data_IF_865098591624
#
_entry.id   IF_865098591624
#
_cell.length_a   1.000
_cell.length_b   1.000
_cell.length_c   1.000
_cell.angle_alpha   90.00
_cell.angle_beta   90.00
_cell.angle_gamma   90.00
#
_symmetry.space_group_name_H-M   'P 1'
#
loop_
_entity.id
_entity.type
_entity.pdbx_description
1 polymer ?
#
# COMPACT_ATOMS: atom_id res chain seq x y z
N UNK A 1 24.91 30.08 0.53
CA UNK A 1 24.29 29.67 1.61
C UNK A 1 23.07 29.59 1.52
N UNK A 2 21.92 30.45 0.92
CA UNK A 2 20.46 30.35 0.77
C UNK A 2 19.89 28.95 -0.14
N UNK A 3 20.59 28.64 -1.11
CA UNK A 3 20.38 27.35 -1.42
C UNK A 3 20.68 26.03 -0.85
N UNK A 4 21.78 25.81 0.34
CA UNK A 4 21.93 24.62 0.67
C UNK A 4 20.92 24.61 1.92
N UNK A 5 20.40 26.12 2.58
CA UNK A 5 19.36 26.14 3.72
C UNK A 5 17.85 25.53 3.19
N UNK A 6 17.65 26.17 1.31
CA UNK A 6 16.47 25.28 1.17
C UNK A 6 16.14 23.69 0.80
N UNK A 7 17.41 23.59 0.44
CA UNK A 7 17.83 21.97 -0.03
C UNK A 7 17.45 21.48 1.34
N UNK A 8 17.96 21.60 2.24
CA UNK A 8 17.46 20.71 4.04
C UNK A 8 16.24 21.16 4.05
N UNK A 9 15.46 21.82 4.07
CA UNK A 9 14.46 22.51 4.08
C UNK A 9 13.36 21.31 3.40
N UNK A 10 13.50 21.40 2.49
CA UNK A 10 13.29 20.13 1.17
C UNK A 10 13.38 18.82 1.61
N UNK A 11 14.21 18.73 2.17
CA UNK A 11 15.14 16.94 2.28
C UNK A 11 14.00 17.19 3.78
N UNK A 12 13.87 17.74 4.43
CA UNK A 12 13.15 17.36 5.92
C UNK A 12 11.45 17.26 5.50
N UNK A 13 10.72 18.09 4.46
CA UNK A 13 9.46 17.58 3.92
C UNK A 13 9.58 16.31 3.33
N UNK A 14 10.49 16.00 2.54
CA UNK A 14 10.57 14.58 2.17
C UNK A 14 10.62 13.08 3.21
N UNK A 15 11.81 13.63 4.08
CA UNK A 15 11.73 12.64 5.32
C UNK A 15 10.18 12.88 6.09
N UNK A 16 9.55 13.69 6.18
CA UNK A 16 7.94 13.69 7.06
C UNK A 16 6.93 13.13 6.06
N UNK A 17 7.38 12.70 4.63
CA UNK A 17 6.29 11.89 3.64
C UNK A 17 6.78 11.11 3.66
N UNK A 18 8.07 10.78 3.49
CA UNK A 18 8.73 8.92 4.14
C UNK A 18 7.89 8.40 5.13
N UNK A 19 8.14 9.47 6.02
CA UNK A 19 8.08 8.83 7.54
C UNK A 19 6.51 8.35 7.31
N UNK A 20 5.84 9.14 7.23
CA UNK A 20 4.11 8.96 7.50
C UNK A 20 3.54 8.23 6.81
N UNK A 21 4.40 7.96 5.49
CA UNK A 21 3.48 6.66 4.52
C UNK A 21 4.66 5.00 4.64
N UNK A 22 5.41 5.15 5.74
CA UNK A 22 5.96 3.45 6.40
C UNK A 22 5.42 3.59 7.86
N UNK A 23 5.10 4.35 8.74
CA UNK A 23 5.37 4.06 10.00
C UNK A 23 4.06 3.28 10.49
N UNK A 24 2.86 3.68 9.99
CA UNK A 24 1.92 3.14 9.91
C UNK A 24 2.10 1.76 9.33
N UNK A 25 2.51 1.27 8.81
CA UNK A 25 2.21 -0.23 8.16
C UNK A 25 2.52 -1.36 8.70
N UNK A 26 4.05 -1.60 9.37
CA UNK A 26 4.47 -2.43 10.21
C UNK A 26 3.90 -2.80 11.98
N UNK A 27 2.94 -1.45 12.04
CA UNK A 27 2.10 -1.35 13.10
C UNK A 27 0.95 -2.25 13.07
N UNK A 28 0.04 -2.10 11.65
CA UNK A 28 -0.67 -2.34 11.30
C UNK A 28 -0.48 -4.00 10.66
N UNK A 29 0.04 -3.96 10.15
CA UNK A 29 0.90 -5.52 10.08
C UNK A 29 1.20 -6.59 11.19
N UNK A 30 1.89 -5.96 12.20
CA UNK A 30 1.81 -6.72 13.37
C UNK A 30 0.91 -6.73 14.42
N UNK A 31 -0.04 -6.16 14.46
CA UNK A 31 -1.51 -6.02 15.02
C UNK A 31 -1.93 -7.16 14.39
N UNK A 32 -2.15 -7.59 13.29
CA UNK A 32 -2.99 -8.55 12.47
C UNK A 32 -1.81 -9.96 12.44
N UNK A 33 -0.72 -9.63 12.86
CA UNK A 33 -0.27 -10.93 13.40
C UNK A 33 0.15 -11.40 14.82
N UNK A 34 -0.61 -10.76 14.85
CA UNK A 34 -0.18 -10.68 17.01
C UNK A 34 1.35 -10.48 17.53
N UNK A 35 1.98 -9.91 16.64
CA UNK A 35 3.69 -9.85 16.87
C UNK A 35 3.81 -9.36 18.15
N UNK A 36 4.64 -9.10 19.10
CA UNK A 36 5.14 -8.62 20.32
C UNK A 36 5.38 -7.34 19.94
N UNK A 37 5.12 -6.34 20.88
CA UNK A 37 5.76 -5.02 20.79
C UNK A 37 7.28 -4.97 20.06
N UNK A 38 8.18 -5.97 20.52
CA UNK A 38 9.52 -5.79 20.35
C UNK A 38 9.78 -6.62 18.57
N UNK A 39 8.87 -7.12 17.98
CA UNK A 39 9.00 -8.10 16.85
C UNK A 39 8.12 -6.42 15.94
N UNK A 40 7.05 -5.90 16.34
CA UNK A 40 6.65 -4.57 16.29
C UNK A 40 7.60 -3.36 15.43
N UNK A 41 8.96 -3.51 16.86
CA UNK A 41 9.62 -2.17 16.77
C UNK A 41 10.70 -2.41 15.84
N UNK A 42 10.89 -4.30 15.76
CA UNK A 42 12.48 -4.13 14.62
C UNK A 42 11.70 -4.44 13.23
N UNK A 43 10.46 -4.37 13.16
CA UNK A 43 9.93 -4.49 11.53
C UNK A 43 9.51 -3.10 10.73
N UNK A 44 9.70 -2.69 11.71
CA UNK A 44 9.52 -0.66 12.07
C UNK A 44 11.28 -0.16 11.55
N UNK A 45 12.18 -0.95 12.67
CA UNK A 45 13.52 -0.58 11.90
C UNK A 45 13.57 -0.86 10.62
N UNK A 46 13.55 -2.09 10.27
CA UNK A 46 13.59 -2.86 9.11
C UNK A 46 13.18 -2.18 7.83
N UNK A 47 11.52 -1.38 8.19
CA UNK A 47 10.94 -0.68 6.95
C UNK A 47 11.47 0.59 6.94
N UNK A 48 11.94 1.57 7.94
CA UNK A 48 12.69 2.74 7.99
C UNK A 48 13.88 2.07 6.92
N UNK A 49 14.80 1.35 7.18
CA UNK A 49 16.34 1.50 6.44
C UNK A 49 16.12 0.94 5.04
N UNK A 50 14.67 -0.04 4.81
CA UNK A 50 14.79 -0.38 3.75
C UNK A 50 14.02 0.55 2.72
N UNK A 51 13.03 1.30 3.28
CA UNK A 51 12.70 2.49 2.80
C UNK A 51 13.59 3.55 2.15
N UNK A 52 14.30 3.56 3.46
CA UNK A 52 15.32 4.98 3.31
C UNK A 52 16.25 4.59 1.89
N UNK A 53 17.09 3.18 2.22
CA UNK A 53 17.80 2.63 1.35
C UNK A 53 17.45 2.65 -0.22
N UNK A 54 16.20 2.26 -0.10
CA UNK A 54 15.86 2.09 -1.46
C UNK A 54 15.64 3.19 -2.17
N UNK A 55 14.88 4.15 -1.58
CA UNK A 55 14.24 5.59 -2.46
C UNK A 55 16.01 6.19 -2.67
N UNK A 56 17.20 5.92 -1.73
CA UNK A 56 18.06 6.39 -2.23
C UNK A 56 18.58 5.76 -3.52
N UNK A 57 18.94 4.62 -3.56
CA UNK A 57 19.32 3.86 -4.76
C UNK A 57 18.51 4.28 -6.14
N UNK A 58 17.36 4.23 -5.88
CA UNK A 58 16.18 4.84 -7.10
C UNK A 58 16.82 6.11 -7.07
N UNK A 59 16.79 7.24 -6.88
CA UNK A 59 17.38 8.32 -7.09
C UNK A 59 18.49 8.29 -8.06
N UNK A 60 19.46 7.55 -7.41
CA UNK A 60 20.96 7.53 -7.89
C UNK A 60 20.97 6.16 -8.84
N UNK A 61 20.59 5.05 -9.01
CA UNK A 61 20.75 4.13 -9.70
C UNK A 61 19.66 3.64 -10.77
N UNK A 62 18.35 3.79 -10.04
CA UNK A 62 17.09 3.67 -10.47
C UNK A 62 16.53 4.43 -11.70
N UNK A 63 15.05 4.50 -11.59
CA UNK A 63 14.71 5.77 -12.48
C UNK A 63 15.09 7.64 -12.20
N UNK A 64 15.58 7.67 -11.17
CA UNK A 64 16.26 9.08 -11.11
C UNK A 64 15.57 9.97 -10.91
N UNK A 65 13.94 9.59 -10.32
CA UNK A 65 13.50 10.70 -10.57
C UNK A 65 13.23 10.84 -8.63
N UNK A 66 12.48 11.97 -8.38
CA UNK A 66 12.52 12.03 -6.65
C UNK A 66 10.62 11.34 -6.50
N UNK A 67 11.06 10.21 -6.25
CA UNK A 67 9.46 9.58 -6.05
C UNK A 67 10.02 8.61 -4.90
N UNK A 68 8.80 7.98 -4.49
CA UNK A 68 8.79 7.15 -3.11
C UNK A 68 8.94 5.71 -3.59
N UNK A 69 9.41 5.07 -3.16
CA UNK A 69 9.65 3.73 -3.75
C UNK A 69 9.46 3.01 -2.34
N UNK A 70 8.08 1.90 -1.36
CA UNK A 70 8.29 2.07 -0.54
C UNK A 70 7.39 0.84 -0.24
N UNK A 71 6.78 0.38 1.33
CA UNK A 71 5.94 -0.58 1.66
C UNK A 71 4.82 -0.64 0.86
N UNK A 72 3.66 -1.37 -0.17
CA UNK A 72 3.12 -0.78 -0.74
C UNK A 72 1.70 -0.94 -0.56
N UNK A 73 1.11 -0.21 -0.97
CA UNK A 73 -0.69 -0.50 -0.40
C UNK A 73 -1.29 -1.84 -1.18
N UNK A 74 -0.94 -2.00 -2.80
CA UNK A 74 -1.42 -3.53 -2.85
C UNK A 74 -0.84 -4.08 -2.05
N UNK A 75 0.22 -4.34 -1.78
CA UNK A 75 0.92 -6.19 -0.85
C UNK A 75 0.13 -5.92 0.49
N UNK A 76 0.24 -4.51 1.04
CA UNK A 76 -0.53 -4.12 2.33
C UNK A 76 -2.17 -4.93 2.18
N UNK A 77 -2.83 -4.07 1.35
CA UNK A 77 -4.38 -4.93 0.89
C UNK A 77 -4.55 -6.41 1.16
N UNK A 78 -3.84 -7.10 0.64
CA UNK A 78 -3.16 -8.62 0.32
C UNK A 78 -3.01 -8.83 1.42
N UNK A 79 -2.22 -8.61 2.67
CA UNK A 79 -1.92 -9.10 3.54
C UNK A 79 -2.67 -9.40 4.70
N UNK A 80 -3.40 -7.52 4.56
CA UNK A 80 -4.73 -8.21 5.92
C UNK A 80 -5.51 -8.76 5.79
N UNK A 81 -6.28 -9.24 4.05
CA UNK A 81 -6.68 -10.27 3.28
C UNK A 81 -6.88 -11.32 3.80
N UNK A 82 -5.47 -12.23 3.41
CA UNK A 82 -5.27 -12.92 3.66
C UNK A 82 -4.85 -13.59 5.54
N UNK A 83 -4.73 -12.71 6.26
CA UNK A 83 -4.60 -12.67 7.68
C UNK A 83 -5.53 -13.20 7.94
N UNK A 84 -7.09 -12.46 7.76
CA UNK A 84 -8.14 -12.46 7.84
C UNK A 84 -8.96 -13.52 7.53
N UNK A 85 -8.77 -13.92 6.18
CA UNK A 85 -9.70 -14.57 5.55
C UNK A 85 -9.37 -16.09 5.31
N UNK A 86 -7.94 -16.49 6.02
CA UNK A 86 -7.00 -17.74 5.72
C UNK A 86 -7.45 -18.09 7.21
N UNK A 87 -7.24 -17.12 7.84
CA UNK A 87 -7.46 -17.34 9.48
C UNK A 87 -8.17 -18.01 10.12
N UNK A 88 -9.48 -17.30 9.57
CA UNK A 88 -10.83 -17.67 9.76
C UNK A 88 -11.16 -18.83 9.12
N UNK A 89 -10.73 -19.56 8.07
CA UNK A 89 -10.74 -20.71 7.55
C UNK A 89 -9.66 -22.17 7.92
N UNK A 90 -9.38 -21.57 9.13
CA UNK A 90 -8.38 -22.58 10.46
C UNK A 90 -6.86 -22.48 9.84
N UNK A 91 -6.45 -21.61 9.02
CA UNK A 91 -5.11 -21.46 8.64
C UNK A 91 -4.20 -21.04 9.91
N UNK A 92 -2.92 -21.54 10.21
CA UNK A 92 -2.21 -20.43 11.25
C UNK A 92 -1.25 -19.55 10.20
N UNK A 93 -1.43 -17.87 11.29
CA UNK A 93 -0.93 -16.80 11.04
C UNK A 93 0.89 -17.22 10.51
N UNK A 94 1.19 -18.22 11.26
CA UNK A 94 2.48 -18.49 10.55
C UNK A 94 2.72 -19.45 9.26
N UNK A 95 1.53 -20.22 9.26
CA UNK A 95 1.50 -20.52 7.75
C UNK A 95 1.10 -19.93 6.29
N UNK A 96 0.11 -18.91 6.96
CA UNK A 96 -0.07 -17.94 6.00
C UNK A 96 1.31 -16.90 5.79
N UNK A 97 2.02 -16.60 7.08
CA UNK A 97 2.96 -15.46 6.98
C UNK A 97 4.55 -16.43 5.83
N UNK A 98 4.61 -17.25 5.64
CA UNK A 98 5.47 -18.17 5.26
C UNK A 98 5.04 -18.24 3.79
N UNK A 99 3.61 -18.74 3.65
CA UNK A 99 2.69 -18.33 2.61
C UNK A 99 3.03 -17.30 1.64
N UNK A 100 3.12 -15.97 2.22
CA UNK A 100 3.34 -14.66 1.74
C UNK A 100 4.80 -14.42 1.68
N UNK A 101 5.73 -15.15 2.45
CA UNK A 101 6.97 -14.91 2.30
C UNK A 101 7.74 -15.42 0.77
N UNK A 102 7.49 -16.93 0.73
CA UNK A 102 7.36 -17.70 -0.89
C UNK A 102 6.33 -16.62 -1.83
N UNK A 103 5.74 -16.11 -1.67
CA UNK A 103 4.97 -15.42 -2.42
C UNK A 103 5.82 -13.83 -3.10
N UNK A 104 6.22 -13.37 -1.69
CA UNK A 104 7.03 -11.89 -2.22
C UNK A 104 8.10 -12.38 -2.33
N UNK A 105 8.62 -13.82 -2.22
CA UNK A 105 10.34 -13.71 -3.27
C UNK A 105 10.27 -14.44 -4.52
N UNK A 106 8.74 -14.88 -4.83
CA UNK A 106 9.16 -15.14 -6.24
C UNK A 106 8.26 -14.30 -7.41
N UNK A 107 7.37 -13.06 -6.35
CA UNK A 107 7.42 -12.13 -7.43
C UNK A 107 8.30 -11.17 -7.27
N UNK A 108 9.19 -10.76 -6.20
CA UNK A 108 10.29 -10.20 -6.19
C UNK A 108 11.63 -10.30 -7.52
N UNK A 109 11.60 -11.68 -7.79
CA UNK A 109 12.50 -12.47 -8.76
C UNK A 109 12.07 -12.20 -10.02
N UNK A 110 10.61 -12.64 -10.09
CA UNK A 110 10.05 -12.52 -11.43
C UNK A 110 9.82 -10.73 -11.62
N UNK A 111 9.90 -9.25 -10.72
CA UNK A 111 10.16 -8.21 -10.90
C UNK A 111 11.41 -8.07 -11.48
N UNK A 112 12.68 -8.34 -11.23
CA UNK A 112 13.59 -8.24 -11.53
C UNK A 112 14.24 -9.08 -13.12
N UNK A 113 13.69 -10.47 -13.43
CA UNK A 113 13.87 -11.03 -14.43
C UNK A 113 12.61 -10.53 -15.71
N UNK A 114 11.47 -9.67 -15.12
CA UNK A 114 10.45 -9.46 -16.58
C UNK A 114 11.15 -7.70 -16.64
N UNK A 115 11.74 -7.38 -15.33
CA UNK A 115 12.56 -5.82 -15.57
C UNK A 115 13.70 -5.65 -16.68
N UNK A 116 14.51 -6.87 -16.87
CA UNK A 116 15.65 -7.19 -17.47
C UNK A 116 15.22 -7.26 -18.50
N UNK A 117 14.60 -8.41 -18.79
CA UNK A 117 13.66 -8.82 -20.33
C UNK A 117 13.19 -7.74 -21.02
N UNK A 118 12.54 -6.21 -20.33
CA UNK A 118 11.77 -5.34 -21.15
C UNK A 118 10.38 -5.55 -21.17
N UNK A 119 9.98 -6.67 -20.77
CA UNK A 119 8.44 -7.12 -20.55
C UNK A 119 7.50 -6.67 -19.63
N UNK A 120 8.18 -5.37 -19.34
CA UNK A 120 6.87 -4.54 -18.43
C UNK A 120 5.99 -4.18 -18.95
N UNK A 121 6.21 -4.05 -20.59
CA UNK A 121 5.23 -3.21 -21.34
C UNK A 121 4.21 -4.33 -22.04
N UNK A 122 4.71 -5.51 -21.80
CA UNK A 122 3.16 -6.69 -22.09
C UNK A 122 2.39 -6.76 -21.01
N UNK A 123 3.04 -6.26 -19.68
CA UNK A 123 1.83 -6.55 -18.72
C UNK A 123 0.84 -4.79 -18.58
N UNK A 124 1.22 -4.06 -19.66
CA UNK A 124 0.53 -2.70 -19.39
C UNK A 124 -0.75 -2.80 -20.17
N UNK A 125 -0.45 -3.69 -21.18
CA UNK A 125 -1.73 -4.53 -22.09
C UNK A 125 -2.64 -5.03 -21.58
N UNK A 126 -2.05 -5.83 -20.16
CA UNK A 126 -3.02 -6.87 -19.83
C UNK A 126 -4.17 -5.82 -18.72
N UNK A 127 -3.18 -4.82 -18.16
CA UNK A 127 -4.04 -4.33 -17.19
C UNK A 127 -4.37 -2.65 -17.73
N UNK A 128 -6.00 -2.77 -18.75
CA UNK A 128 -6.62 -1.48 -18.64
C UNK A 128 -6.65 -0.81 -17.89
N UNK A 129 -7.14 0.77 -18.11
CA UNK A 129 -7.63 1.50 -17.25
C UNK A 129 -8.91 0.66 -16.46
N UNK A 130 -9.57 -0.13 -16.79
CA UNK A 130 -10.59 -0.57 -16.45
C UNK A 130 -10.18 -1.12 -15.30
N UNK A 131 -9.36 -2.44 -15.32
CA UNK A 131 -8.88 -2.92 -14.40
C UNK A 131 -8.12 -2.55 -13.37
N UNK A 132 -7.19 -1.88 -13.62
CA UNK A 132 -6.49 -1.05 -12.85
C UNK A 132 -7.84 0.01 -12.12
N UNK A 133 -8.73 0.78 -12.28
CA UNK A 133 -9.66 1.06 -11.66
C UNK A 133 -10.39 0.46 -10.94
N UNK A 134 -10.88 -1.09 -11.10
CA UNK A 134 -11.57 -1.50 -10.53
C UNK A 134 -10.94 -1.96 -8.99
N UNK A 135 -9.92 -2.96 -9.54
CA UNK A 135 -8.29 -2.79 -8.64
C UNK A 135 -8.40 -1.62 -7.58
N UNK A 136 -8.53 -0.58 -7.91
CA UNK A 136 -7.80 0.47 -6.73
C UNK A 136 -9.23 0.87 -6.18
N UNK A 137 -10.53 0.12 -6.49
CA UNK A 137 -11.70 0.43 -5.73
C UNK A 137 -12.01 -0.82 -4.65
N UNK A 138 -11.57 -1.81 -5.35
CA UNK A 138 -11.35 -3.01 -4.15
C UNK A 138 -10.81 -2.74 -2.84
N UNK A 139 -8.89 -2.45 -3.18
CA UNK A 139 -8.34 -1.55 -2.28
C UNK A 139 -8.73 -0.63 -1.72
N UNK A 140 -9.10 -0.18 -2.22
CA UNK A 140 -9.84 1.55 -1.14
C UNK A 140 -10.86 0.74 -0.20
N UNK A 141 -11.82 -0.17 -0.82
CA UNK A 141 -13.45 -0.73 0.29
C UNK A 141 -12.44 -1.32 1.34
N UNK A 142 -11.67 -2.56 0.75
CA UNK A 142 -10.76 -3.41 1.55
C UNK A 142 -9.91 -2.77 2.80
N UNK A 143 -9.40 -1.61 2.43
CA UNK A 143 -8.53 -1.03 3.57
C UNK A 143 -9.63 -0.10 4.60
N UNK A 144 -10.05 0.46 4.01
CA UNK A 144 -11.08 1.29 4.52
C UNK A 144 -11.92 0.54 5.36
N UNK A 145 -12.43 -0.44 4.81
CA UNK A 145 -12.93 -1.36 6.16
C UNK A 145 -12.10 -1.83 7.56
N UNK A 146 -10.93 -2.47 7.14
CA UNK A 146 -9.69 -2.93 8.08
C UNK A 146 -9.58 -1.95 8.97
N UNK A 147 -9.58 -0.39 8.61
CA UNK A 147 -9.39 0.83 9.24
C UNK A 147 -10.50 1.06 10.15
N UNK A 148 -11.78 1.35 9.43
CA UNK A 148 -12.95 1.45 10.37
C UNK A 148 -13.01 0.18 11.55
N UNK A 149 -12.47 -0.79 11.42
CA UNK A 149 -12.52 -1.85 12.31
C UNK A 149 -11.09 -1.54 13.83
N UNK A 150 -10.37 -1.02 13.13
CA UNK A 150 -9.46 0.03 14.47
C UNK A 150 -9.93 0.56 14.69
N UNK A 151 -10.13 1.57 14.06
CA UNK A 151 -10.78 3.16 14.70
C UNK A 151 -12.16 2.55 15.72
N UNK A 152 -12.72 1.42 15.68
CA UNK A 152 -14.26 1.02 16.47
C UNK A 152 -13.41 0.29 18.10
N UNK A 153 -12.12 0.54 18.03
CA UNK A 153 -11.65 -0.44 19.09
C UNK A 153 -11.66 -1.97 18.26
N UNK A 154 -12.09 -2.72 17.76
CA UNK A 154 -12.48 -3.83 17.20
C UNK A 154 -11.27 -5.07 17.01
N UNK A 155 -10.09 -4.76 16.55
CA UNK A 155 -9.31 -4.91 16.17
C UNK A 155 -8.52 -5.19 17.59
N UNK A 156 -8.20 -4.03 18.70
CA UNK A 156 -7.84 -4.39 19.76
C UNK A 156 -8.41 -5.44 21.03
N UNK A 157 -9.76 -5.08 21.43
CA UNK A 157 -10.96 -5.65 21.82
C UNK A 157 -11.71 -6.40 22.00
N UNK A 158 -11.66 -6.65 20.65
CA UNK A 158 -12.73 -7.76 19.97
C UNK A 158 -14.34 -7.36 20.02
N UNK A 159 -14.48 -6.32 20.51
CA UNK A 159 -15.89 -5.25 20.59
C UNK A 159 -15.50 -3.67 20.57
N UNK A 160 -17.04 -3.10 20.48
CA UNK A 160 -17.18 -2.01 19.79
C UNK A 160 -16.63 -1.43 21.24
N UNK A 161 -15.83 -0.52 20.78
CA UNK A 161 -15.47 0.84 22.09
C UNK A 161 -15.81 2.31 22.37
N UNK A 162 -16.69 2.36 22.52
CA UNK A 162 -17.68 4.10 22.36
C UNK A 162 -16.75 5.14 22.50
N UNK A 163 -15.17 5.17 23.56
CA UNK A 163 -14.33 6.07 23.82
C UNK A 163 -13.43 6.22 22.85
N UNK A 164 -12.84 5.06 22.45
CA UNK A 164 -12.44 5.09 21.24
C UNK A 164 -12.63 5.35 20.06
N UNK A 165 -13.71 4.90 19.47
CA UNK A 165 -14.38 4.83 18.34
C UNK A 165 -14.87 6.57 18.62
N UNK A 166 -15.04 7.21 19.35
CA UNK A 166 -15.53 8.85 19.46
C UNK A 166 -13.88 9.63 19.27
N UNK A 167 -12.81 9.43 19.83
CA UNK A 167 -11.61 9.85 19.46
C UNK A 167 -11.46 9.84 18.26
N UNK A 168 -11.41 8.35 17.54
CA UNK A 168 -10.62 8.39 16.34
C UNK A 168 -11.45 8.62 15.21
N UNK A 169 -12.92 9.05 15.50
CA UNK A 169 -13.75 9.61 14.60
C UNK A 169 -13.00 11.49 14.46
N UNK A 170 -12.82 11.73 15.98
CA UNK A 170 -12.74 13.00 15.84
C UNK A 170 -11.30 13.11 15.31
N UNK A 171 -10.34 12.24 15.19
CA UNK A 171 -8.86 12.81 14.69
C UNK A 171 -9.38 12.60 13.17
N UNK A 172 -10.32 11.58 12.51
CA UNK A 172 -10.67 11.35 11.09
C UNK A 172 -10.88 12.46 11.05
N UNK A 173 -11.91 13.26 11.12
CA UNK A 173 -12.42 14.71 10.93
C UNK A 173 -11.14 15.55 10.73
N UNK A 174 -10.40 15.69 12.13
CA UNK A 174 -9.14 16.77 11.98
C UNK A 174 -8.51 16.48 10.83
N UNK A 175 -7.79 15.39 10.53
CA UNK A 175 -7.21 14.81 9.43
C UNK A 175 -7.76 15.17 8.46
N UNK A 176 -9.05 15.20 8.21
CA UNK A 176 -9.53 15.66 6.72
C UNK A 176 -9.78 16.63 6.54
N UNK A 177 -10.22 17.72 7.42
CA UNK A 177 -10.07 19.02 7.42
C UNK A 177 -9.13 19.90 7.48
N UNK A 178 -7.88 19.37 7.83
CA UNK A 178 -6.61 19.98 7.33
C UNK A 178 -6.75 19.49 5.90
N UNK A 179 -6.89 18.13 5.50
CA UNK A 179 -6.76 17.98 3.91
C UNK A 179 -7.50 18.84 2.77
N UNK A 180 -8.64 19.10 3.32
CA UNK A 180 -9.32 20.00 2.47
C UNK A 180 -9.09 21.39 2.57
N UNK A 181 -9.24 22.07 3.65
CA UNK A 181 -8.82 23.46 3.97
C UNK A 181 -7.90 24.09 4.40
N UNK A 182 -6.51 23.24 4.70
CA UNK A 182 -5.54 24.00 5.16
C UNK A 182 -4.90 24.32 3.80
N UNK A 183 -4.44 25.79 4.05
CA UNK A 183 -3.64 26.87 2.87
C UNK A 183 -2.26 26.12 2.82
N UNK A 184 -1.64 26.37 1.71
CA UNK A 184 -0.61 26.09 1.45
C UNK A 184 0.18 24.43 1.34
N UNK A 185 1.06 24.20 2.55
CA UNK A 185 1.85 23.12 2.51
C UNK A 185 0.90 22.78 3.68
N UNK A 186 -0.07 23.01 4.74
CA UNK A 186 -0.43 22.50 5.70
C UNK A 186 -1.21 21.12 5.58
N UNK A 187 -1.60 20.85 4.25
CA UNK A 187 -2.44 20.35 4.04
C UNK A 187 -1.37 18.86 4.29
N UNK A 188 -0.37 18.82 3.49
CA UNK A 188 1.09 17.83 3.26
C UNK A 188 1.30 16.99 5.05
N UNK A 189 1.10 18.08 5.68
CA UNK A 189 1.22 17.13 7.29
C UNK A 189 0.04 17.02 8.07
N UNK A 190 -1.16 16.96 6.70
CA UNK A 190 -2.68 16.13 7.92
C UNK A 190 -2.10 15.29 8.45
N UNK A 191 -1.66 14.15 8.12
CA UNK A 191 -1.59 12.60 8.50
C UNK A 191 -0.25 12.72 9.58
N UNK A 192 0.42 13.42 9.58
CA UNK A 192 1.38 13.60 10.80
C UNK A 192 0.94 14.32 11.86
N UNK A 193 0.07 15.48 11.53
CA UNK A 193 -0.80 16.23 12.53
C UNK A 193 -1.78 15.46 13.27
N UNK A 194 -2.67 14.47 12.61
CA UNK A 194 -3.25 13.64 13.14
C UNK A 194 -2.72 12.48 14.26
N UNK A 195 -1.80 11.82 13.52
CA UNK A 195 -1.20 11.05 14.33
C UNK A 195 -0.37 11.41 15.55
N UNK A 196 0.31 13.09 15.64
CA UNK A 196 1.30 13.75 16.91
C UNK A 196 -0.46 13.78 17.75
N UNK A 197 -1.10 14.62 17.09
CA UNK A 197 -2.77 14.86 17.99
C UNK A 197 -3.24 13.85 18.44
N UNK A 198 -3.66 12.65 17.69
CA UNK A 198 -4.21 11.73 18.04
C UNK A 198 -3.62 11.44 19.24
N UNK A 199 -2.42 10.53 19.19
CA UNK A 199 -1.62 10.10 20.45
C UNK A 199 -1.47 10.68 21.68
N UNK A 200 -0.97 11.81 21.39
CA UNK A 200 -1.36 13.00 22.52
C UNK A 200 -2.83 12.93 23.35
N UNK A 201 -4.09 13.11 22.50
CA UNK A 201 -5.24 12.79 23.31
C UNK A 201 -5.57 11.62 23.56
N UNK A 202 -5.15 10.28 22.96
CA UNK A 202 -5.01 9.43 23.18
C UNK A 202 -4.67 8.66 24.65
N UNK A 203 -3.58 9.36 24.66
CA UNK A 203 -2.51 8.93 25.98
C UNK A 203 -3.01 9.77 27.31
N UNK A 204 -3.76 10.98 27.37
CA UNK A 204 -4.47 11.84 27.58
C UNK A 204 -5.77 11.15 28.53
N UNK A 205 -6.56 10.44 27.51
CA UNK A 205 -7.80 10.11 28.22
C UNK A 205 -7.64 8.41 28.02
N UNK A 206 -7.07 7.84 28.01
CA UNK A 206 -6.48 6.26 28.55
C UNK A 206 -5.66 6.03 28.93
N UNK A 207 -4.97 6.48 30.42
CA UNK A 207 -4.08 6.43 31.05
C UNK A 207 -3.86 5.25 31.43
N UNK A 208 -3.13 4.20 30.95
CA UNK A 208 -2.70 2.90 31.71
C UNK A 208 -2.90 1.79 29.96
N UNK A 209 -3.35 2.47 29.24
CA UNK A 209 -4.11 1.68 27.86
C UNK A 209 -2.86 1.21 26.89
N UNK A 210 -1.48 1.39 27.89
CA UNK A 210 -0.19 1.50 26.69
C UNK A 210 0.14 -0.15 26.43
N UNK A 211 -0.17 -0.45 25.29
CA UNK A 211 0.86 -1.25 24.74
C UNK A 211 2.34 -1.96 25.42
N UNK A 212 2.45 -2.93 26.13
CA UNK A 212 4.00 -3.11 26.80
C UNK A 212 4.99 -2.58 26.05
N UNK A 213 5.60 -1.87 26.72
CA UNK A 213 6.87 -0.72 26.50
C UNK A 213 7.75 -1.43 25.71
N UNK A 214 8.14 -1.93 24.43
CA UNK A 214 9.03 -2.38 23.70
C UNK A 214 10.61 -2.43 24.41
N UNK A 215 11.22 -3.42 24.19
CA UNK A 215 12.73 -3.51 24.79
C UNK A 215 13.38 -2.26 23.60
N UNK A 216 14.10 -1.69 24.44
CA UNK A 216 15.39 -0.36 23.42
C UNK A 216 16.35 -1.42 22.94
N UNK A 217 16.56 -2.47 23.25
CA UNK A 217 17.19 -3.08 22.29
C UNK A 217 17.37 -3.41 21.30
N UNK A 218 18.79 -2.78 20.17
CA UNK A 218 18.41 -3.30 18.52
C UNK A 218 17.96 -4.47 18.76
N UNK A 219 17.11 -4.53 17.95
CA UNK A 219 16.33 -5.96 17.15
C UNK A 219 17.51 -7.01 16.46
N UNK A 220 17.10 -8.19 16.94
CA UNK A 220 18.11 -9.14 16.20
C UNK A 220 17.39 -8.79 14.95
N UNK A 221 18.71 -9.45 13.84
CA UNK A 221 18.14 -9.97 12.79
C UNK A 221 17.37 -11.00 12.57
N UNK A 222 16.87 -11.16 13.02
CA UNK A 222 15.55 -12.55 12.47
C UNK A 222 14.85 -12.83 11.13
N UNK A 223 15.37 -13.58 10.54
CA UNK A 223 15.02 -14.16 9.25
C UNK A 223 13.63 -14.55 9.33
N UNK A 224 12.63 -14.36 8.38
CA UNK A 224 11.39 -14.43 8.30
C UNK A 224 10.26 -14.89 9.47
N UNK A 225 10.30 -13.13 10.62
CA UNK A 225 9.60 -13.29 11.56
C UNK A 225 7.89 -13.66 11.39
N UNK A 226 7.62 -13.63 10.11
CA UNK A 226 6.46 -14.32 10.19
C UNK A 226 5.69 -15.76 9.54
N UNK A 227 7.07 -16.49 9.82
CA UNK A 227 6.83 -17.34 8.88
C UNK A 227 8.29 -17.79 7.98
N UNK A 228 8.24 -19.16 8.53
CA UNK A 228 9.91 -19.46 6.97
C UNK A 228 9.05 -19.80 5.67
N UNK A 229 9.64 -19.24 4.86
CA UNK A 229 9.30 -19.27 3.32
C UNK A 229 8.95 -21.04 3.04
N UNK A 230 7.58 -21.10 2.96
CA UNK A 230 6.37 -22.09 2.60
C UNK A 230 5.60 -22.24 1.33
N UNK A 231 5.80 -23.54 0.89
CA UNK A 231 5.15 -23.69 -0.40
C UNK A 231 3.57 -23.30 -0.07
N UNK A 232 2.85 -22.60 -0.05
CA UNK A 232 1.19 -22.60 0.52
C UNK A 232 0.70 -22.01 -1.15
N UNK A 233 0.35 -22.68 -2.03
CA UNK A 233 -0.32 -22.19 -3.53
C UNK A 233 -1.29 -21.29 -3.30
N UNK A 234 -2.10 -21.72 -2.72
CA UNK A 234 -3.49 -20.08 -2.86
C UNK A 234 -2.63 -19.12 -2.93
N UNK A 235 -1.56 -19.26 -1.32
CA UNK A 235 -1.28 -17.73 -0.89
C UNK A 235 -0.26 -17.27 -2.24
N UNK A 236 0.86 -18.31 -2.69
CA UNK A 236 1.72 -17.67 -3.25
C UNK A 236 1.38 -17.64 -4.90
N UNK A 237 0.47 -17.92 -5.45
CA UNK A 237 -0.11 -17.78 -6.51
C UNK A 237 -1.11 -16.36 -6.61
N UNK A 238 -1.58 -16.24 -5.04
CA UNK A 238 -2.42 -14.58 -4.97
C UNK A 238 -1.37 -13.39 -5.01
N UNK A 239 -0.09 -13.90 -3.84
CA UNK A 239 0.57 -12.92 -3.90
C UNK A 239 1.41 -12.68 -5.14
N UNK A 240 1.90 -13.69 -5.93
CA UNK A 240 2.64 -13.68 -7.47
C UNK A 240 1.93 -12.42 -8.25
N UNK A 241 0.61 -12.88 -8.37
CA UNK A 241 -0.42 -11.92 -9.53
C UNK A 241 -0.61 -10.70 -8.75
N UNK A 242 -0.42 -10.41 -7.33
CA UNK A 242 -0.15 -8.86 -7.05
C UNK A 242 1.09 -8.24 -7.06
N UNK A 243 1.83 -9.05 -7.38
CA UNK A 243 3.15 -8.82 -7.80
C UNK A 243 3.14 -8.50 -8.99
N UNK A 244 2.68 -8.99 -9.69
CA UNK A 244 2.22 -8.83 -11.28
C UNK A 244 2.04 -6.94 -11.38
N UNK A 245 0.76 -7.30 -10.79
CA UNK A 245 -0.44 -5.68 -10.78
C UNK A 245 0.98 -4.68 -10.26
N UNK A 246 1.59 -4.81 -9.31
CA UNK A 246 2.51 -4.16 -8.46
C UNK A 246 2.97 -3.79 -9.38
N UNK A 247 3.87 -4.28 -10.51
CA UNK A 247 4.61 -3.96 -11.30
C UNK A 247 4.08 -2.75 -12.66
N UNK A 248 2.87 -3.12 -12.91
CA UNK A 248 1.94 -1.88 -13.83
C UNK A 248 1.44 -0.54 -13.28
N UNK A 249 1.55 -1.10 -11.65
CA UNK A 249 1.61 0.53 -10.80
C UNK A 249 2.62 1.45 -11.09
N UNK A 250 4.00 0.79 -11.23
CA UNK A 250 5.19 1.24 -11.09
C UNK A 250 5.63 1.99 -12.75
N UNK A 251 5.24 1.18 -13.55
CA UNK A 251 4.97 1.60 -15.06
C UNK A 251 4.11 2.88 -15.08
N UNK A 252 2.86 3.18 -14.26
CA UNK A 252 2.32 4.19 -14.68
C UNK A 252 2.89 5.55 -13.72
N UNK A 253 2.84 5.01 -12.58
CA UNK A 253 3.66 6.41 -11.63
C UNK A 253 4.86 6.98 -12.09
N UNK A 254 5.87 5.73 -13.18
CA UNK A 254 6.62 6.62 -14.23
C UNK A 254 6.52 7.31 -15.25
N UNK A 255 5.62 6.70 -15.87
CA UNK A 255 5.31 7.80 -16.80
C UNK A 255 4.17 8.83 -16.43
N UNK A 256 3.93 9.30 -15.63
CA UNK A 256 2.82 10.32 -14.78
C UNK A 256 3.83 10.78 -14.42
N UNK A 257 5.04 10.70 -14.09
CA UNK A 257 6.17 11.62 -13.52
C UNK A 257 7.06 12.05 -14.46
N UNK A 258 7.00 11.13 -15.77
CA UNK A 258 7.38 11.66 -16.75
C UNK A 258 6.99 13.44 -17.15
N UNK A 259 5.82 13.27 -17.68
CA UNK A 259 5.11 14.68 -17.81
C UNK A 259 5.30 15.78 -16.70
N UNK A 260 5.64 15.15 -15.75
CA UNK A 260 5.74 16.35 -14.32
C UNK A 260 7.69 17.22 -14.47
N UNK A 261 8.15 15.81 -15.24
CA UNK A 261 9.55 16.43 -15.14
C UNK A 261 9.83 16.97 -16.74
N UNK A 262 8.93 16.53 -17.79
CA UNK A 262 9.40 16.97 -19.10
C UNK A 262 10.65 16.11 -19.87
N UNK A 263 10.45 14.93 -18.93
CA UNK A 263 11.78 14.06 -19.49
C UNK A 263 11.03 12.59 -19.52
N UNK A 264 11.68 12.08 -20.59
CA UNK A 264 11.46 10.43 -21.32
C UNK A 264 12.28 9.91 -20.20
N UNK A 265 11.40 9.00 -19.27
CA UNK A 265 12.72 7.58 -18.92
C UNK A 265 13.01 6.67 -19.91
N UNK A 266 14.21 6.41 -19.75
CA UNK A 266 14.87 5.29 -20.83
C UNK A 266 14.82 4.04 -20.55
N UNK A 267 14.51 2.89 -21.34
CA UNK A 267 14.50 1.73 -20.95
C UNK A 267 16.26 1.23 -20.11
N UNK A 268 16.85 1.82 -19.84
CA UNK A 268 18.01 1.63 -18.76
C UNK A 268 17.23 1.74 -17.16
N UNK A 269 16.71 2.77 -17.24
CA UNK A 269 15.95 3.63 -15.71
C UNK A 269 15.13 2.64 -15.07
N UNK A 270 14.07 1.75 -16.33
CA UNK A 270 13.03 1.12 -16.16
C UNK A 270 13.68 -0.13 -15.25
N UNK A 271 14.23 -0.76 -16.16
CA UNK A 271 15.24 -1.97 -15.58
C UNK A 271 16.01 -2.10 -14.46
N UNK A 272 16.65 -0.75 -14.48
CA UNK A 272 17.08 -0.19 -12.52
C UNK A 272 16.28 -0.38 -11.96
N UNK A 273 15.04 0.25 -12.12
CA UNK A 273 14.23 0.76 -11.33
C UNK A 273 13.48 -0.65 -11.12
N UNK A 274 13.10 -1.30 -12.04
CA UNK A 274 12.59 -3.03 -11.35
C UNK A 274 13.76 -3.86 -10.86
N UNK A 275 14.57 -4.06 -11.31
CA UNK A 275 15.34 -4.63 -10.55
C UNK A 275 15.83 -3.81 -9.17
N UNK A 276 15.81 -2.92 -8.85
CA UNK A 276 15.87 -2.48 -7.29
C UNK A 276 14.30 -2.85 -6.19
N UNK A 277 13.19 -2.64 -6.89
CA UNK A 277 12.25 -2.83 -6.58
C UNK A 277 11.76 -4.26 -6.40
N UNK A 278 12.50 -4.81 -7.35
CA UNK A 278 12.53 -6.71 -6.82
C UNK A 278 13.35 -6.89 -5.93
N UNK A 279 14.29 -6.83 -5.57
CA UNK A 279 15.52 -7.03 -4.91
C UNK A 279 15.12 -6.43 -3.41
N UNK A 280 14.68 -5.38 -3.29
CA UNK A 280 14.43 -5.10 -2.00
C UNK A 280 12.69 -5.74 -1.76
N UNK A 281 12.00 -5.84 -2.50
CA UNK A 281 10.69 -6.62 -2.49
C UNK A 281 11.23 -8.12 -1.91
N UNK A 282 12.00 -9.16 -1.84
CA UNK A 282 12.90 -10.37 -1.84
C UNK A 282 13.45 -9.86 -0.49
N UNK A 283 14.26 -9.11 0.10
CA UNK A 283 14.98 -8.59 1.36
C UNK A 283 13.32 -8.10 2.12
N UNK A 284 12.89 -7.61 1.82
CA UNK A 284 11.40 -7.00 2.84
C UNK A 284 10.85 -8.17 3.38
N UNK A 285 10.58 -9.11 2.62
CA UNK A 285 10.34 -10.77 2.78
C UNK A 285 10.98 -11.79 3.89
N UNK A 286 12.44 -11.42 3.83
CA UNK A 286 13.21 -12.10 4.88
C UNK A 286 13.38 -11.23 6.49
N UNK A 287 13.11 -10.22 6.15
CA UNK A 287 13.04 -8.94 7.73
C UNK A 287 11.58 -8.81 7.96
N UNK A 288 10.12 -9.18 7.76
CA UNK A 288 9.10 -9.28 7.90
C UNK A 288 8.35 -7.68 7.78
N UNK A 289 8.72 -7.29 6.28
CA UNK A 289 8.49 -5.95 5.76
C UNK A 289 7.36 -6.58 4.74
N UNK A 290 6.66 -5.63 4.42
CA UNK A 290 5.84 -5.71 3.31
C UNK A 290 6.06 -5.21 1.90
N UNK A 291 6.02 -5.99 0.82
CA UNK A 291 6.52 -5.38 -0.41
C UNK A 291 7.23 -4.36 -1.26
N UNK A 292 7.58 -3.90 -1.63
CA UNK A 292 8.06 -2.70 -1.74
C UNK A 292 6.99 -2.16 -3.52
N UNK A 293 6.66 -0.87 -3.78
CA UNK A 293 6.40 -0.48 -5.17
C UNK A 293 6.32 1.48 -4.88
N UNK A 294 6.51 1.59 -5.86
CA UNK A 294 6.46 3.41 -6.16
C UNK A 294 5.35 4.02 -6.00
N UNK A 295 5.20 4.78 -4.95
CA UNK A 295 4.36 5.37 -4.46
C UNK A 295 3.77 6.75 -5.35
N UNK A 296 2.59 6.24 -6.37
CA UNK A 296 1.83 7.47 -6.78
C UNK A 296 1.57 9.02 -6.13
N UNK A 297 1.25 8.65 -4.95
CA UNK A 297 0.94 9.97 -3.77
C UNK A 297 2.08 11.03 -3.26
N UNK A 298 3.49 10.24 -4.28
CA UNK A 298 4.83 11.39 -4.59
C UNK A 298 4.68 12.35 -5.81
N UNK A 299 3.93 11.85 -6.56
CA UNK A 299 3.41 12.81 -7.72
C UNK A 299 2.67 13.97 -7.32
N UNK A 300 1.63 13.52 -6.32
CA UNK A 300 0.76 14.61 -5.47
C UNK A 300 1.73 15.94 -4.98
N UNK A 301 2.73 15.21 -4.23
CA UNK A 301 3.65 15.91 -3.12
C UNK A 301 4.42 16.47 -4.03
N UNK A 302 5.32 15.96 -5.27
CA UNK A 302 6.13 17.09 -6.25
C UNK A 302 4.95 17.95 -7.24
N UNK A 303 4.02 17.66 -7.53
CA UNK A 303 3.16 18.99 -7.81
C UNK A 303 2.81 20.01 -6.70
N UNK A 304 2.20 19.74 -5.36
CA UNK A 304 2.12 20.74 -4.43
C UNK A 304 3.45 21.34 -3.38
N UNK A 305 4.29 20.38 -3.65
CA UNK A 305 5.63 21.36 -2.98
C UNK A 305 6.71 21.64 -4.17
N UNK A 306 6.91 21.51 -5.30
CA UNK A 306 7.58 21.58 -6.57
C UNK A 306 8.53 21.32 -6.05
N UNK A 307 9.24 20.32 -5.61
CA UNK A 307 10.33 19.98 -5.05
C UNK A 307 10.69 18.96 -5.97
N UNK A 308 11.02 19.18 -6.90
CA UNK A 308 11.71 18.23 -7.78
C UNK A 308 13.32 17.65 -7.92
N UNK A 309 13.70 18.04 -7.30
CA UNK A 309 15.27 18.16 -6.82
C UNK A 309 15.24 16.48 -6.38
N UNK A 310 15.78 15.46 -6.93
CA UNK A 310 16.04 14.29 -6.10
C UNK A 310 16.80 14.13 -5.01
N UNK A 311 17.96 15.16 -5.00
CA UNK A 311 19.17 15.62 -3.87
C UNK A 311 18.46 15.60 -2.29
N UNK A 312 16.79 16.14 -2.43
CA UNK A 312 15.83 16.21 -1.86
C UNK A 312 15.32 15.50 -1.02
N UNK A 313 14.91 14.17 -1.86
CA UNK A 313 14.78 12.86 -1.64
C UNK A 313 16.04 12.43 -1.13
N UNK A 314 17.35 12.43 -1.18
CA UNK A 314 18.23 11.46 -0.78
C UNK A 314 18.76 12.02 0.86
N UNK A 315 18.43 13.60 1.29
CA UNK A 315 18.79 13.80 2.30
C UNK A 315 17.23 13.48 3.54
N UNK A 316 16.13 13.45 2.54
CA UNK A 316 15.44 12.92 3.49
C UNK A 316 15.36 11.73 3.90
N UNK A 317 15.26 10.89 2.91
CA UNK A 317 15.66 9.06 3.06
C UNK A 317 16.74 8.82 3.71
N UNK A 318 18.02 9.44 3.71
CA UNK A 318 18.97 9.81 4.47
C UNK A 318 18.65 9.53 6.35
N UNK A 319 17.90 11.23 6.37
CA UNK A 319 16.90 10.47 7.87
C UNK A 319 16.13 9.81 8.39
N UNK A 320 15.25 9.21 6.89
CA UNK A 320 14.06 8.07 7.22
C UNK A 320 15.27 6.97 8.11
N UNK A 321 16.87 6.40 7.17
CA UNK A 321 17.85 5.46 7.48
C UNK A 321 18.45 5.60 8.95
N UNK A 322 18.59 6.68 9.23
CA UNK A 322 19.24 7.06 10.71
C UNK A 322 17.81 6.71 11.96
N UNK A 323 16.51 7.43 11.51
CA UNK A 323 15.64 7.03 12.33
C UNK A 323 15.49 5.60 12.20
N UNK A 324 15.63 4.66 11.98
CA UNK A 324 15.43 3.10 11.74
C UNK A 324 16.77 2.64 12.25
N UNK A 325 17.73 2.96 12.11
CA UNK A 325 19.10 2.52 13.41
C UNK A 325 19.22 3.21 14.07
N UNK A 326 18.02 3.83 14.72
CA UNK A 326 18.18 4.47 16.17
C UNK A 326 17.12 3.40 17.28
N UNK A 327 16.75 2.36 17.80
CA UNK A 327 16.10 1.44 18.20
C UNK A 327 15.19 2.33 19.34
N UNK A 328 15.84 3.07 20.13
CA UNK A 328 14.62 3.92 21.25
C UNK A 328 14.00 4.90 20.42
N UNK A 329 14.29 5.39 19.03
CA UNK A 329 13.17 6.39 18.26
C UNK A 329 12.35 5.58 17.71
N UNK A 330 12.11 4.00 17.16
CA UNK A 330 11.59 3.45 16.63
C UNK A 330 10.71 2.14 17.39
N UNK A 331 10.99 2.16 19.02
CA UNK A 331 10.39 1.86 20.13
C UNK A 331 9.48 2.59 20.46
N UNK A 332 9.55 3.69 20.25
CA UNK A 332 8.74 4.87 20.87
C UNK A 332 7.49 5.25 19.61
N UNK A 333 7.95 5.34 18.62
CA UNK A 333 7.19 5.38 17.47
C UNK A 333 6.18 3.50 17.15
N UNK A 334 6.34 2.61 17.69
CA UNK A 334 5.69 1.22 17.60
C UNK A 334 4.61 1.30 19.09
N UNK A 335 4.61 2.56 20.12
CA UNK A 335 3.91 2.34 20.91
C UNK A 335 2.35 3.13 20.28
N UNK A 336 2.50 3.79 18.89
CA UNK A 336 1.34 4.61 18.74
C UNK A 336 0.33 4.02 19.13
N UNK A 337 -1.18 3.78 18.79
CA UNK A 337 -2.11 3.78 19.60
C UNK A 337 -3.07 3.22 17.77
N UNK A 338 -3.22 1.81 17.51
CA UNK A 338 -4.16 0.91 16.83
C UNK A 338 -4.84 1.96 16.15
N UNK A 339 -5.91 2.10 17.12
CA UNK A 339 -7.00 3.42 16.92
C UNK A 339 -6.56 4.23 15.99
N UNK A 340 -5.60 5.35 16.52
CA UNK A 340 -5.08 6.64 16.23
C UNK A 340 -4.59 6.03 14.71
N UNK A 341 -3.72 5.30 14.62
CA UNK A 341 -2.83 5.32 13.43
C UNK A 341 -3.90 4.59 12.15
N UNK A 342 -5.32 3.64 12.84
CA UNK A 342 -6.50 3.28 11.84
C UNK A 342 -7.33 4.61 11.38
N UNK A 343 -7.31 5.68 12.29
CA UNK A 343 -8.08 6.93 12.16
C UNK A 343 -7.56 7.70 11.07
N UNK A 344 -6.45 8.05 11.31
CA UNK A 344 -5.26 8.97 10.41
C UNK A 344 -5.22 8.17 9.05
N UNK A 345 -5.21 6.89 8.88
CA UNK A 345 -5.26 5.93 7.55
C UNK A 345 -6.14 5.84 7.17
N UNK A 346 -7.23 6.07 7.71
CA UNK A 346 -8.77 5.71 6.86
C UNK A 346 -9.05 6.92 6.20
N UNK A 347 -8.55 7.93 6.58
CA UNK A 347 -8.66 9.45 5.87
C UNK A 347 -7.92 9.66 4.42
N UNK A 348 -6.22 8.93 4.91
CA UNK A 348 -5.59 8.82 3.86
C UNK A 348 -5.76 7.50 2.70
N UNK A 349 -6.52 6.88 2.65
CA UNK A 349 -6.84 5.64 1.89
C UNK A 349 -8.32 6.22 1.16
N UNK A 350 -8.76 6.97 1.70
CA UNK A 350 -10.04 8.27 0.97
C UNK A 350 -9.82 8.39 -0.37
N UNK A 351 -7.98 9.21 -0.36
CA UNK A 351 -7.70 9.56 -1.60
C UNK A 351 -7.24 8.54 -2.98
N UNK A 352 -7.21 7.21 -2.01
CA UNK A 352 -7.17 6.11 -3.48
C UNK A 352 -8.56 5.87 -4.11
N UNK A 353 -9.63 6.14 -3.66
CA UNK A 353 -10.52 6.21 -4.31
C UNK A 353 -10.70 7.34 -5.39
N UNK A 354 -10.47 8.49 -5.43
CA UNK A 354 -10.22 9.29 -6.04
C UNK A 354 -9.25 8.86 -7.46
N UNK A 355 -7.91 8.38 -6.86
CA UNK A 355 -6.68 7.81 -7.87
C UNK A 355 -7.68 6.86 -9.08
N UNK A 356 -8.67 5.95 -8.42
CA UNK A 356 -9.46 4.92 -9.08
C UNK A 356 -10.69 5.67 -9.95
N UNK A 357 -11.35 6.94 -9.80
CA UNK A 357 -12.07 7.54 -10.50
C UNK A 357 -11.39 8.19 -11.77
N UNK A 358 -9.77 9.35 -11.45
CA UNK A 358 -8.96 9.93 -12.19
C UNK A 358 -8.85 8.62 -13.57
N UNK A 359 -8.17 6.90 -12.91
CA UNK A 359 -8.02 6.70 -14.03
C UNK A 359 -8.58 5.74 -15.10
N UNK A 360 -10.10 6.71 -14.84
CA UNK A 360 -11.21 6.47 -15.55
C UNK A 360 -11.58 8.08 -16.45
N UNK A 361 -10.83 8.74 -15.94
CA UNK A 361 -11.00 10.24 -16.77
C UNK A 361 -10.45 9.61 -18.54
N UNK A 362 -11.31 10.55 -19.26
CA UNK A 362 -11.00 10.20 -20.32
C UNK A 362 -12.41 9.26 -21.15
N UNK A 363 -12.60 8.44 -20.32
CA UNK A 363 -13.56 7.53 -20.57
C UNK A 363 -15.58 8.07 -21.07
N UNK A 364 -15.95 7.47 -21.46
CA UNK A 364 -17.44 8.18 -21.70
C UNK A 364 -18.22 6.94 -21.00
N UNK A 365 -19.04 8.10 -19.56
CA UNK A 365 -19.36 7.01 -18.61
C UNK A 365 -21.08 6.80 -19.43
N UNK A 366 -20.96 5.52 -20.21
CA UNK A 366 -22.38 4.67 -20.48
C UNK A 366 -22.56 3.55 -19.73
N UNK A 367 -23.80 2.75 -20.22
CA UNK A 367 -24.36 1.96 -19.36
C UNK A 367 -23.00 0.33 -19.61
N UNK A 368 -22.41 0.43 -20.90
CA UNK A 368 -21.34 -0.16 -20.83
C UNK A 368 -20.12 -0.38 -20.01
N UNK A 369 -19.63 0.87 -19.54
CA UNK A 369 -18.54 1.20 -19.02
C UNK A 369 -18.92 1.39 -17.42
N UNK A 370 -20.45 1.02 -17.26
CA UNK A 370 -20.53 1.10 -15.98
C UNK A 370 -20.49 -0.44 -15.23
N UNK A 371 -20.98 -1.16 -16.59
CA UNK A 371 -20.88 -2.63 -16.10
C UNK A 371 -19.19 -3.40 -15.76
N UNK A 372 -18.25 -2.69 -16.79
CA UNK A 372 -16.96 -2.91 -17.03
C UNK A 372 -16.74 -2.79 -15.57
N UNK A 373 -16.62 -1.81 -14.65
CA UNK A 373 -16.31 -1.29 -13.35
C UNK A 373 -16.61 -2.40 -12.22
N UNK A 374 -18.44 -1.85 -12.33
CA UNK A 374 -19.29 -1.89 -11.48
C UNK A 374 -19.54 -3.67 -11.19
N UNK A 375 -19.42 -4.66 -12.19
CA UNK A 375 -19.56 -5.86 -11.82
C UNK A 375 -18.34 -6.49 -11.15
N UNK A 376 -17.06 -6.03 -11.56
CA UNK A 376 -15.89 -6.90 -10.47
C UNK A 376 -15.94 -5.91 -9.50
N UNK A 377 -15.89 -4.68 -9.47
CA UNK A 377 -16.18 -4.35 -8.24
C UNK A 377 -17.42 -5.13 -7.29
N UNK A 378 -18.66 -4.71 -7.69
CA UNK A 378 -19.41 -5.29 -6.41
C UNK A 378 -19.42 -6.70 -6.89
N UNK A 379 -19.27 -7.62 -7.61
CA UNK A 379 -18.84 -9.01 -7.13
C UNK A 379 -17.71 -9.65 -5.81
N UNK A 380 -16.42 -8.35 -6.11
CA UNK A 380 -15.42 -8.52 -5.22
C UNK A 380 -16.06 -7.66 -3.65
N UNK A 381 -16.77 -7.21 -3.52
CA UNK A 381 -16.91 -6.69 -2.54
C UNK A 381 -18.21 -7.64 -1.54
N UNK A 382 -18.84 -8.41 -2.58
CA UNK A 382 -20.16 -9.49 -2.51
C UNK A 382 -19.19 -10.67 -1.71
N UNK A 383 -17.51 -11.18 -2.19
CA UNK A 383 -17.21 -12.15 -2.14
C UNK A 383 -16.11 -11.27 -0.50
N UNK A 384 -15.88 -10.49 -0.14
CA UNK A 384 -15.25 -9.88 0.98
C UNK A 384 -16.25 -10.03 1.87
N UNK A 385 -17.64 -9.60 2.10
CA UNK A 385 -18.87 -9.92 2.76
C UNK A 385 -19.32 -11.36 3.24
N UNK A 386 -18.77 -12.35 2.58
CA UNK A 386 -18.95 -13.69 2.72
C UNK A 386 -18.48 -14.65 3.89
N UNK A 387 -19.19 -14.81 4.70
CA UNK A 387 -18.47 -15.75 6.08
C UNK A 387 -17.45 -16.54 5.65
N UNK A 388 -16.30 -16.16 6.35
CA UNK A 388 -15.25 -17.29 6.25
C UNK A 388 -15.38 -18.98 6.18
N UNK A 389 -16.48 -19.26 6.81
CA UNK A 389 -16.85 -20.10 7.85
C UNK A 389 -17.76 -21.20 6.24
N UNK A 390 -18.25 -20.14 5.25
CA UNK A 390 -19.01 -20.72 3.91
C UNK A 390 -17.75 -21.66 3.06
N UNK A 391 -16.65 -20.86 2.69
CA UNK A 391 -15.12 -21.84 2.07
C UNK A 391 -14.69 -22.32 2.80
N UNK A 392 -15.18 -23.01 3.78
CA UNK A 392 -14.81 -24.27 4.51
C UNK A 392 -14.57 -25.47 3.56
N UNK A 393 -15.79 -26.08 2.70
CA UNK A 393 -15.73 -26.99 1.80
C UNK A 393 -15.07 -26.98 0.98
N UNK A 394 -14.18 -25.68 0.49
CA UNK A 394 -13.41 -26.17 -0.66
C UNK A 394 -12.25 -26.40 0.26
N UNK A 395 -11.06 -27.33 -1.36
CA UNK A 395 -9.59 -27.70 -1.07
C UNK A 395 -9.04 -26.17 -0.28
N UNK A 396 -8.44 -26.60 0.97
CA UNK A 396 -7.51 -25.75 1.32
C UNK A 396 -6.74 -24.92 0.47
N UNK A 397 -5.92 -25.41 -0.82
CA UNK A 397 -5.05 -24.03 -1.14
C UNK A 397 -6.06 -23.70 -2.15
N UNK A 398 -7.75 -23.72 -2.09
CA UNK A 398 -8.47 -22.99 -2.94
C UNK A 398 -8.64 -21.72 -2.19
N UNK A 399 -8.97 -22.13 -1.29
CA UNK A 399 -9.52 -20.72 0.23
C UNK A 399 -8.56 -19.04 0.08
N UNK A 400 -7.48 -19.50 -0.01
CA UNK A 400 -7.09 -17.65 -0.48
C UNK A 400 -7.09 -17.27 -1.78
N UNK A 401 -7.79 -17.86 -2.61
CA UNK A 401 -8.01 -17.39 -3.60
C UNK A 401 -9.46 -16.28 -3.59
N UNK A 402 -10.26 -17.64 -3.66
CA UNK A 402 -12.02 -17.80 -3.65
C UNK A 402 -12.52 -16.61 -3.22
N UNK A 403 -11.35 -17.18 -1.29
CA UNK A 403 -12.23 -16.08 -0.48
C UNK A 403 -12.08 -14.74 -0.29
N UNK A 404 -11.05 -14.22 -1.16
CA UNK A 404 -9.94 -13.01 -1.49
C UNK A 404 -11.30 -12.58 -2.66
N UNK A 405 -11.64 -11.14 -1.93
CA UNK A 405 -12.40 -10.18 -2.94
C UNK A 405 -11.82 -9.62 -3.86
N UNK A 406 -10.58 -9.19 -3.25
CA UNK A 406 -10.06 -8.21 -4.32
C UNK A 406 -9.29 -9.09 -5.93
N UNK A 407 -8.98 -10.10 -5.59
CA UNK A 407 -8.58 -11.23 -6.36
C UNK A 407 -9.60 -12.02 -7.40
N UNK A 408 -10.74 -11.97 -6.42
CA UNK A 408 -11.94 -12.32 -7.55
C UNK A 408 -12.56 -11.32 -8.57
N UNK A 409 -12.25 -10.20 -7.84
CA UNK A 409 -12.62 -9.11 -8.35
C UNK A 409 -12.02 -8.54 -9.46
N UNK A 410 -10.45 -8.43 -9.32
CA UNK A 410 -9.09 -8.13 -10.16
C UNK A 410 -9.24 -9.01 -11.70
N UNK A 411 -9.97 -10.41 -11.13
CA UNK A 411 -9.61 -11.59 -11.98
C UNK A 411 -11.30 -11.43 -12.91
N UNK A 412 -12.31 -10.99 -12.49
CA UNK A 412 -13.54 -10.94 -13.13
C UNK A 412 -13.27 -9.69 -14.51
N UNK A 413 -12.86 -8.35 -13.68
CA UNK A 413 -11.83 -7.88 -14.48
C UNK A 413 -11.25 -7.85 -15.61
N UNK A 414 -10.24 -8.60 -15.19
CA UNK A 414 -9.19 -9.35 -16.54
C UNK A 414 -9.99 -10.13 -17.49
N UNK A 415 -11.13 -10.83 -16.99
CA UNK A 415 -12.37 -12.00 -17.74
C UNK A 415 -12.59 -11.21 -18.76
N UNK A 416 -13.04 -10.29 -18.07
CA UNK A 416 -14.55 -9.32 -18.99
C UNK A 416 -13.88 -8.44 -20.31
N UNK A 417 -12.27 -7.93 -19.57
CA UNK A 417 -11.73 -7.00 -20.64
C UNK A 417 -11.22 -7.82 -21.70
N UNK A 418 -10.84 -8.95 -21.78
CA UNK A 418 -10.60 -10.28 -22.57
C UNK A 418 -11.57 -10.39 -23.38
N UNK A 419 -12.54 -11.18 -22.76
CA UNK A 419 -13.68 -11.70 -23.54
C UNK A 419 -14.87 -11.26 -24.39
N UNK A 420 -15.14 -9.87 -23.59
CA UNK A 420 -15.87 -8.85 -24.27
C UNK A 420 -15.56 -7.87 -25.38
N UNK A 421 -15.79 -8.22 -27.08
CA UNK A 421 -15.36 -7.02 -27.33
C UNK A 421 -16.01 -5.64 -27.10
N UNK A 422 -15.24 -4.73 -26.01
CA UNK A 422 -16.08 -3.47 -26.54
C UNK A 422 -15.79 -2.97 -27.81
N UNK A 423 -15.14 -2.56 -28.14
CA UNK A 423 -15.09 -1.22 -29.34
C UNK A 423 -16.35 -1.99 -30.28
N UNK A 424 -16.74 -3.11 -30.62
CA UNK A 424 -17.67 -3.10 -31.70
C UNK A 424 -19.03 -2.87 -30.75
N UNK A 425 -18.59 -3.05 -29.30
CA UNK A 425 -20.59 -2.50 -28.52
C UNK A 425 -20.14 -0.81 -28.88
N UNK A 426 -19.45 -0.26 -28.78
CA UNK A 426 -19.39 1.43 -28.48
C UNK A 426 -19.48 1.95 -30.28
N UNK A 427 -19.58 1.31 -31.11
CA UNK A 427 -20.46 1.75 -32.23
C UNK A 427 -21.72 2.18 -32.37
N UNK A 428 -22.17 3.79 -32.33
CA UNK A 428 -23.57 3.54 -32.53
C UNK A 428 -24.32 2.78 -33.25
N UNK A 429 -25.28 2.57 -33.30
CA UNK A 429 -26.23 1.49 -33.65
C UNK A 429 -26.37 3.00 -35.39
N UNK A 430 -25.76 2.24 -35.93
CA UNK A 430 -26.17 3.12 -37.62
C UNK A 430 -27.68 2.56 -37.71
N UNK A 431 -28.33 4.32 -37.46
CA UNK A 431 -29.63 4.58 -37.33
C UNK A 431 -29.84 4.04 -38.66
N UNK A 432 -30.64 2.90 -39.23
CA UNK A 432 -31.15 2.56 -40.57
C UNK A 432 -32.53 3.44 -41.37
N UNK A 433 -31.71 4.33 -42.01
CA UNK A 433 -32.77 5.05 -42.72
C UNK A 433 -33.17 4.53 -43.43
N UNK A 434 -34.41 3.71 -42.90
CA UNK A 434 -35.99 3.32 -43.57
C UNK A 434 -36.02 4.61 -44.53
N UNK A 435 -36.19 4.44 -45.43
CA UNK A 435 -36.93 5.32 -47.04
C UNK A 435 -38.18 4.84 -46.66
#
# INVERSE_FOLDING_TARGET
MKDVSSLILAGIQWFFFLFTNTVVVPLSIGHNFHLSPDAIAASMQHAFILTGAVCILQAVFGHRYAIMDGPSGLWWGLTLSLTVSASSAGMSLERIGGGLAAGFLLAGLTMVILGWLGAAQVLQKLFTPMVKSAMLFLMTIQLTMNFFKGMIGYTEFGRFDLPVATLSVVIAFLVAWIQLKGRGKLGNYAILIGIVAGWIAYSLLFPGQHSGQPNQAPAGLELFPWGAPRWEPGIVITAFFVGLVNMTNSITTLSTVEKLYRTETTSRQYRHSYALTGLFTMLSACVGVLPFGLFASSIGFLESTRILRRAALIIGAGMLCMIGLTPSVTAFFAQIPPSVGSAVLFVAYLQMFGTALRTLEGTTFNSKTIYRVALPVLTGVAVMNIPAEAFQTLPMYLIPIISNGLVIGVLVSLVLEKTVNWSKMEQPATVSKAA
#
